data_IF_940465262803
#
_entry.id   IF_940465262803
#
_cell.length_a   1.000
_cell.length_b   1.000
_cell.length_c   1.000
_cell.angle_alpha   90.00
_cell.angle_beta   90.00
_cell.angle_gamma   90.00
#
_symmetry.space_group_name_H-M   'P 1'
#
loop_
_entity.id
_entity.type
_entity.pdbx_description
1 polymer ?
#
# COMPACT_ATOMS: atom_id res chain seq x y z
N UNK A 1 2.88 -13.70 -13.41
CA UNK A 1 2.25 -12.69 -12.52
C UNK A 1 2.29 -12.01 -13.77
N UNK A 2 0.95 -11.63 -14.00
CA UNK A 2 0.49 -10.59 -15.17
C UNK A 2 -0.02 -9.18 -14.63
N UNK A 3 0.85 -7.94 -15.16
CA UNK A 3 1.00 -6.79 -14.33
C UNK A 3 -0.56 -6.00 -14.99
N UNK A 4 -0.26 -5.21 -13.95
CA UNK A 4 -1.57 -4.29 -14.75
C UNK A 4 -1.15 -3.33 -16.17
N UNK A 5 -2.03 -3.33 -16.92
CA UNK A 5 -2.27 -3.03 -18.53
C UNK A 5 -3.28 -1.55 -18.76
N UNK A 6 -3.26 -0.86 -19.72
CA UNK A 6 -3.75 0.16 -19.90
C UNK A 6 -5.48 -0.27 -19.90
N UNK A 7 -5.42 -1.40 -20.93
CA UNK A 7 -6.52 -1.60 -21.01
C UNK A 7 -7.52 -2.41 -20.50
N UNK A 8 -6.91 -2.60 -18.96
CA UNK A 8 -7.49 -3.06 -17.41
C UNK A 8 -8.48 -2.06 -17.12
N UNK A 9 -9.37 -2.32 -16.59
CA UNK A 9 -10.90 -2.00 -15.88
C UNK A 9 -10.17 -2.20 -14.10
N UNK A 10 -11.22 -1.72 -13.31
CA UNK A 10 -11.26 -2.21 -12.09
C UNK A 10 -10.64 -3.18 -11.37
N UNK A 11 -11.47 -4.32 -11.64
CA UNK A 11 -11.96 -5.46 -11.87
C UNK A 11 -10.80 -6.27 -11.95
N UNK A 12 -10.19 -6.12 -13.09
CA UNK A 12 -9.16 -6.69 -13.80
C UNK A 12 -7.99 -6.66 -12.72
N UNK A 13 -7.79 -5.21 -12.57
CA UNK A 13 -6.67 -4.73 -11.24
C UNK A 13 -7.07 -5.38 -10.14
N UNK A 14 -8.06 -5.18 -9.47
CA UNK A 14 -8.00 -6.22 -8.46
C UNK A 14 -7.88 -7.57 -8.46
N UNK A 15 -8.31 -8.29 -9.46
CA UNK A 15 -7.85 -9.44 -9.64
C UNK A 15 -6.69 -9.88 -9.50
N UNK A 16 -5.61 -8.90 -10.30
CA UNK A 16 -4.11 -9.40 -11.00
C UNK A 16 -3.85 -8.90 -9.40
N UNK A 17 -3.93 -7.76 -8.35
CA UNK A 17 -3.27 -7.26 -7.58
C UNK A 17 -3.75 -8.02 -6.32
N UNK A 18 -4.30 -8.79 -6.14
CA UNK A 18 -5.40 -10.08 -4.94
C UNK A 18 -4.01 -11.33 -5.04
N UNK A 19 -4.20 -11.71 -6.49
CA UNK A 19 -4.22 -13.10 -6.70
C UNK A 19 -5.34 -14.08 -6.58
N UNK A 20 -6.71 -13.77 -5.79
CA UNK A 20 -7.20 -14.39 -5.32
C UNK A 20 -7.63 -14.74 -3.83
N UNK A 21 -6.45 -13.42 -3.30
CA UNK A 21 -6.27 -13.43 -1.80
C UNK A 21 -7.14 -12.85 -1.50
N UNK A 22 -8.39 -13.18 -0.32
CA UNK A 22 -9.37 -12.21 -0.34
C UNK A 22 -9.05 -11.00 0.74
N UNK A 23 -8.23 -11.14 1.43
CA UNK A 23 -7.60 -9.90 2.62
C UNK A 23 -6.77 -8.97 1.46
N UNK A 24 -5.95 -9.59 0.58
CA UNK A 24 -5.32 -8.35 -0.26
C UNK A 24 -6.83 -7.50 -1.24
N UNK A 25 -7.52 -8.42 -1.21
CA UNK A 25 -8.88 -7.70 -2.63
C UNK A 25 -9.31 -6.99 -1.78
N UNK A 26 -9.54 -6.75 -0.45
CA UNK A 26 -10.38 -6.31 0.62
C UNK A 26 -9.35 -4.76 1.04
N UNK A 27 -8.10 -4.93 0.94
CA UNK A 27 -6.74 -3.59 0.85
C UNK A 27 -7.24 -2.88 0.05
N UNK A 28 -6.82 -3.71 -1.44
CA UNK A 28 -7.07 -2.81 -2.63
C UNK A 28 -8.58 -2.74 -2.48
N UNK A 29 -9.30 -2.53 -2.66
CA UNK A 29 -11.02 -2.17 -2.73
C UNK A 29 -10.65 -0.76 -1.55
N UNK A 30 -10.28 -1.14 -0.26
CA UNK A 30 -10.60 0.01 0.83
C UNK A 30 -9.56 1.13 0.20
N UNK A 31 -8.50 0.80 -0.16
CA UNK A 31 -7.43 1.97 -0.79
C UNK A 31 -8.06 2.54 -2.28
N UNK A 32 -8.98 1.77 -3.09
CA UNK A 32 -9.29 2.40 -4.12
C UNK A 32 -10.82 3.53 -3.80
N UNK A 33 -10.99 3.05 -3.03
CA UNK A 33 -12.89 3.46 -2.06
C UNK A 33 -12.34 4.78 -1.51
N UNK A 34 -11.76 4.44 -0.83
CA UNK A 34 -11.32 5.87 0.23
C UNK A 34 -9.76 6.23 0.50
N UNK A 35 -9.07 5.93 -0.38
CA UNK A 35 -7.58 6.21 -0.13
C UNK A 35 -7.17 7.75 -0.78
N UNK A 36 -8.25 8.37 -2.10
CA UNK A 36 -8.25 9.06 -2.32
C UNK A 36 -9.02 10.67 -1.13
N UNK A 37 -9.70 9.96 0.00
CA UNK A 37 -9.76 11.27 1.15
C UNK A 37 -8.86 11.19 2.01
N UNK A 38 -8.33 9.91 2.01
CA UNK A 38 -6.52 10.04 3.06
C UNK A 38 -5.38 10.96 2.20
N UNK A 39 -5.50 10.22 1.21
CA UNK A 39 -4.22 11.04 0.28
C UNK A 39 -4.85 11.91 -1.01
N UNK A 40 -5.34 13.16 -1.03
CA UNK A 40 -5.88 13.70 -2.03
C UNK A 40 -4.93 13.86 -3.21
N UNK A 41 -3.39 13.26 -3.06
CA UNK A 41 -2.81 13.61 -4.26
C UNK A 41 -1.82 12.16 -5.01
N UNK A 42 -2.87 11.50 -4.50
CA UNK A 42 -2.26 10.04 -4.97
C UNK A 42 -3.25 9.37 -6.07
N UNK A 43 -3.57 10.28 -6.99
CA UNK A 43 -4.74 9.94 -7.93
C UNK A 43 -6.09 9.11 -7.17
N UNK A 44 -6.79 9.63 -6.43
CA UNK A 44 -7.81 8.45 -6.08
C UNK A 44 -7.66 7.40 -5.48
N UNK A 45 -6.32 7.01 -4.95
CA UNK A 45 -6.21 5.43 -4.66
C UNK A 45 -5.37 4.72 -5.58
N UNK A 46 -5.44 4.92 -6.73
CA UNK A 46 -4.89 3.80 -8.23
C UNK A 46 -3.66 3.95 -8.20
N UNK A 47 -3.02 5.70 -7.74
CA UNK A 47 -1.86 5.76 -7.72
C UNK A 47 -1.11 4.74 -6.50
N UNK A 48 -1.85 4.36 -5.63
CA UNK A 48 -0.66 3.28 -4.24
C UNK A 48 -1.18 2.10 -5.11
N UNK A 49 -1.98 1.59 -5.69
CA UNK A 49 -2.19 0.34 -6.25
C UNK A 49 -1.42 -0.03 -7.59
N UNK A 50 -1.19 1.23 -8.18
CA UNK A 50 -0.22 1.09 -9.56
C UNK A 50 1.56 1.20 -9.13
N UNK A 51 1.73 1.56 -7.63
CA UNK A 51 2.87 1.63 -7.14
C UNK A 51 3.46 0.31 -6.49
N UNK A 52 2.48 -0.03 -5.89
CA UNK A 52 2.50 -2.09 -5.20
C UNK A 52 2.74 -2.53 -6.27
N UNK A 53 1.62 -2.61 -7.62
CA UNK A 53 2.51 -3.23 -8.93
C UNK A 53 3.96 -2.91 -9.41
N UNK A 54 4.41 -2.15 -9.26
CA UNK A 54 5.61 -1.45 -9.26
C UNK A 54 7.00 -1.98 -8.59
N UNK A 55 6.46 -1.79 -7.52
CA UNK A 55 7.51 -2.98 -6.10
C UNK A 55 7.33 -4.33 -6.43
N UNK A 56 6.13 -4.76 -7.20
CA UNK A 56 5.81 -6.31 -7.33
C UNK A 56 5.49 -6.98 -6.15
N UNK A 57 4.36 -6.21 -5.47
CA UNK A 57 4.34 -6.45 -3.98
C UNK A 57 2.56 -6.99 -4.62
N UNK A 58 1.86 -7.90 -3.85
CA UNK A 58 0.99 -8.72 -4.61
C UNK A 58 0.37 -10.03 -3.82
N UNK A 59 -0.78 -10.04 -3.82
CA UNK A 59 -1.73 -11.18 -2.88
C UNK A 59 -1.27 -11.02 -1.79
N UNK A 60 -0.62 -12.29 -0.82
CA UNK A 60 -0.65 -12.46 0.27
C UNK A 60 0.29 -11.26 0.68
N UNK A 61 1.44 -10.77 -0.05
CA UNK A 61 2.46 -9.97 0.18
C UNK A 61 1.59 -8.32 0.62
N UNK A 62 0.22 -7.87 -0.16
CA UNK A 62 -0.45 -6.72 0.28
C UNK A 62 -1.59 -7.39 1.48
N UNK A 63 -1.98 -8.29 1.78
CA UNK A 63 -2.62 -8.14 2.86
C UNK A 63 -1.49 -8.61 4.48
N UNK A 64 -0.32 -9.21 4.03
CA UNK A 64 0.52 -8.93 5.36
C UNK A 64 0.76 -7.41 5.11
N UNK A 65 1.46 -6.39 4.41
CA UNK A 65 1.61 -5.26 4.37
C UNK A 65 0.35 -4.31 5.35
N UNK A 66 -1.05 -4.77 4.63
CA UNK A 66 -2.14 -4.16 5.54
C UNK A 66 -2.43 -4.66 6.56
N UNK A 67 -2.24 -5.96 7.09
CA UNK A 67 -2.68 -6.28 8.39
C UNK A 67 -1.49 -6.83 9.26
N UNK A 68 -0.45 -7.07 8.99
CA UNK A 68 0.39 -7.15 9.96
C UNK A 68 1.67 -6.28 10.25
N UNK A 69 2.01 -5.65 9.11
CA UNK A 69 3.03 -4.19 9.18
C UNK A 69 2.36 -3.24 10.02
N UNK A 70 0.86 -2.86 8.90
CA UNK A 70 0.17 -1.40 9.10
C UNK A 70 -0.99 -1.40 9.99
N UNK A 71 -0.83 -2.59 10.54
CA UNK A 71 -2.47 -2.88 11.77
C UNK A 71 -3.79 -2.52 11.29
N UNK A 72 -3.57 -3.32 9.88
CA UNK A 72 -4.85 -3.28 9.50
C UNK A 72 -5.65 -1.45 9.07
N UNK A 73 -4.77 -0.58 9.32
CA UNK A 73 -4.57 1.09 9.28
C UNK A 73 -4.52 1.45 7.68
N UNK A 74 -5.18 1.90 6.75
CA UNK A 74 -5.08 2.28 5.80
C UNK A 74 -4.26 3.18 5.26
N UNK A 75 -4.54 4.14 6.33
CA UNK A 75 -3.89 5.62 6.35
C UNK A 75 -2.19 5.17 6.94
N UNK A 76 -1.99 4.48 7.34
CA UNK A 76 -0.57 3.95 7.65
C UNK A 76 -0.18 3.53 6.55
N UNK A 77 -0.52 2.27 5.56
CA UNK A 77 -0.25 1.68 4.60
C UNK A 77 -0.16 2.86 3.76
N UNK A 78 -0.65 3.63 3.54
CA UNK A 78 -0.67 4.71 2.44
C UNK A 78 0.68 5.65 2.95
N UNK A 79 0.77 5.77 3.82
CA UNK A 79 2.23 6.37 4.40
C UNK A 79 3.52 6.04 3.86
N UNK A 80 3.43 4.56 4.22
CA UNK A 80 4.58 3.81 4.15
C UNK A 80 4.78 3.61 2.56
N UNK A 81 3.64 3.61 1.78
CA UNK A 81 3.85 3.63 0.62
C UNK A 81 4.35 4.85 -0.14
N UNK A 82 3.81 6.29 0.38
CA UNK A 82 4.22 7.15 0.14
C UNK A 82 5.55 7.64 0.37
N UNK A 83 6.02 7.12 1.90
CA UNK A 83 7.25 7.49 2.39
C UNK A 83 8.24 6.83 1.38
N UNK A 84 8.00 5.43 0.91
CA UNK A 84 8.66 4.79 -0.01
C UNK A 84 8.82 5.20 -1.25
N UNK A 85 7.73 6.28 -1.95
CA UNK A 85 8.02 6.93 -2.86
C UNK A 85 8.61 8.11 -3.06
N UNK A 86 8.70 8.73 -1.93
CA UNK A 86 9.73 10.25 -1.65
C UNK A 86 11.06 9.55 -0.97
N UNK A 87 11.44 8.44 -1.00
CA UNK A 87 12.99 7.65 -0.65
C UNK A 87 12.98 8.12 0.63
N UNK A 88 11.90 8.05 1.64
CA UNK A 88 12.20 7.77 3.34
C UNK A 88 12.63 6.48 3.80
N UNK A 89 12.37 5.60 3.09
CA UNK A 89 12.58 4.23 3.21
C UNK A 89 12.33 3.19 1.84
N UNK A 90 13.20 2.08 1.56
CA UNK A 90 13.64 1.74 0.70
C UNK A 90 12.41 0.58 -0.01
N UNK A 91 12.39 0.87 -1.13
CA UNK A 91 11.12 -0.36 -1.71
C UNK A 91 11.55 -1.64 -1.97
N UNK A 92 13.27 -2.08 -1.65
CA UNK A 92 13.27 -3.52 -2.12
C UNK A 92 12.81 -3.62 -0.29
N UNK A 93 13.06 -3.12 0.44
CA UNK A 93 13.32 -3.58 2.10
C UNK A 93 11.66 -3.67 2.56
N UNK A 94 11.03 -2.63 2.04
CA UNK A 94 9.11 -2.69 1.95
C UNK A 94 9.00 -3.97 1.52
N UNK A 95 9.37 -4.82 0.27
CA UNK A 95 8.57 -5.45 -0.76
C UNK A 95 9.26 -7.12 0.26
N UNK A 96 10.97 -6.95 0.84
CA UNK A 96 11.41 -8.23 1.73
C UNK A 96 10.10 -8.17 2.62
N UNK A 97 10.11 -7.26 3.64
CA UNK A 97 9.19 -7.25 4.93
C UNK A 97 7.38 -7.97 4.53
N UNK A 98 7.20 -7.33 3.36
CA UNK A 98 5.88 -7.91 3.60
C UNK A 98 5.99 -9.43 3.22
N UNK A 99 7.00 -10.01 2.47
CA UNK A 99 6.72 -11.75 2.40
C UNK A 99 7.04 -12.17 3.24
N UNK A 100 7.60 -11.73 4.68
CA UNK A 100 7.58 -12.99 5.73
C UNK A 100 6.22 -12.96 6.49
N UNK A 101 5.66 -14.47 6.00
CA UNK A 101 4.59 -15.04 7.03
C UNK A 101 4.50 -14.59 8.40
N UNK A 102 5.48 -15.08 8.89
CA UNK A 102 5.74 -15.18 10.00
C UNK A 102 5.27 -13.93 11.39
N UNK A 103 5.29 -12.48 11.02
CA UNK A 103 4.90 -11.69 11.72
C UNK A 103 6.73 -10.83 11.85
N UNK A 104 7.44 -11.28 11.51
CA UNK A 104 8.93 -10.68 11.76
C UNK A 104 9.36 -9.19 10.51
N UNK A 105 8.29 -9.03 9.40
CA UNK A 105 8.18 -8.24 8.70
C UNK A 105 7.67 -6.57 9.39
N UNK A 106 6.71 -6.77 10.03
CA UNK A 106 6.61 -5.75 11.08
C UNK A 106 7.62 -5.22 11.82
N UNK A 107 8.71 -5.48 12.13
CA UNK A 107 10.06 -5.03 12.65
C UNK A 107 10.96 -4.50 11.52
N UNK A 108 10.71 -4.32 10.68
CA UNK A 108 11.69 -3.99 9.15
C UNK A 108 11.13 -2.61 9.23
N UNK A 109 9.83 -2.11 9.63
CA UNK A 109 9.30 -0.96 8.90
C UNK A 109 9.01 0.26 10.14
N UNK A 110 9.74 0.95 10.11
CA UNK A 110 8.98 1.75 11.09
C UNK A 110 8.32 2.89 10.99
N UNK A 111 6.59 1.99 10.65
CA UNK A 111 5.87 2.78 10.20
C UNK A 111 5.51 3.90 10.67
N UNK A 112 4.95 3.67 12.10
CA UNK A 112 4.72 5.31 12.85
C UNK A 112 5.90 6.27 12.27
N UNK A 113 7.33 6.24 12.12
CA UNK A 113 7.92 7.30 12.00
C UNK A 113 7.61 7.71 10.46
N UNK A 114 7.71 6.87 9.43
CA UNK A 114 7.85 7.38 8.11
C UNK A 114 6.09 8.11 8.22
N UNK A 115 5.19 7.34 8.85
CA UNK A 115 3.85 8.20 8.97
C UNK A 115 3.98 9.50 9.07
N UNK A 116 4.43 9.54 10.24
CA UNK A 116 4.72 11.19 10.64
C UNK A 116 5.48 11.99 9.85
N UNK A 117 6.61 11.45 9.24
CA UNK A 117 7.70 12.06 7.69
C UNK A 117 6.94 12.70 7.07
N UNK A 118 5.32 11.36 6.35
CA UNK A 118 4.48 12.14 5.60
C UNK A 118 3.88 12.77 5.75
N UNK A 119 3.30 12.84 6.77
CA UNK A 119 2.15 14.37 7.33
C UNK A 119 2.85 15.62 7.04
N UNK A 120 4.46 15.50 7.55
CA UNK A 120 5.35 16.50 7.62
C UNK A 120 5.43 17.04 6.23
N UNK A 121 5.55 16.40 5.26
CA UNK A 121 5.61 16.20 4.02
C UNK A 121 4.38 16.69 3.14
N UNK A 122 3.04 16.16 2.98
CA UNK A 122 2.20 16.01 2.38
C UNK A 122 1.10 16.60 3.50
N UNK A 123 0.88 18.00 4.16
CA UNK A 123 -0.06 18.56 5.10
C UNK A 123 -1.52 17.97 5.13
N UNK A 124 -2.38 17.77 3.96
CA UNK A 124 -3.27 17.19 3.78
C UNK A 124 -3.54 15.97 3.81
N UNK A 125 -2.71 15.00 4.14
CA UNK A 125 -2.36 13.66 4.11
C UNK A 125 -3.19 13.27 5.46
N UNK A 126 -4.35 12.56 5.54
CA UNK A 126 -5.17 11.93 6.55
C UNK A 126 -5.85 13.53 7.18
N UNK A 127 -5.95 14.34 6.60
CA UNK A 127 -6.63 15.29 7.50
C UNK A 127 -7.86 15.23 7.61
N UNK A 128 -8.95 14.52 6.92
CA UNK A 128 -10.56 14.35 7.12
C UNK A 128 -10.54 13.51 7.51
N UNK A 129 -9.61 12.41 7.65
CA UNK A 129 -9.84 10.71 7.83
C UNK A 129 -10.05 10.37 9.28
#
# INVERSE_FOLDING_TARGET
MSKIQLTDNTMDVVVKMSEGNPGAMGAIMEILTKGGTIDPNAMGGLGSVLFLDTLGIYGTDIYILFSDICDRSLSKMLAVLRATQFGFFDGKLLKTACSFQDYSGREMVPVDELYKKVKERLPEFDSKA
#
